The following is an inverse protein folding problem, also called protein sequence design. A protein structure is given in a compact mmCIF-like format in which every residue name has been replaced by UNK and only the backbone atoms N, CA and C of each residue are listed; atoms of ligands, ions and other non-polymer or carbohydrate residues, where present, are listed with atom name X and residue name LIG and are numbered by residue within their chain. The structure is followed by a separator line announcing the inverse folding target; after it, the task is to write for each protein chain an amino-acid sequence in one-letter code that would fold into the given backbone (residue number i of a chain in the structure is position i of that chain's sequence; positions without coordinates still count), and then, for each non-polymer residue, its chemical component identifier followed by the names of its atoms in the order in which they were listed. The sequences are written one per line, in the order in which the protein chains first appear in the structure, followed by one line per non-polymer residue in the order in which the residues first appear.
data_IF_020263859923
#
_entry.id   IF_020263859923
#
_cell.length_a   1.000
_cell.length_b   1.000
_cell.length_c   1.000
_cell.angle_alpha   90.00
_cell.angle_beta   90.00
_cell.angle_gamma   90.00
#
_symmetry.space_group_name_H-M   'P 1'
#
loop_
_entity.id
_entity.type
_entity.pdbx_description
1 polymer ?
#
# COMPACT_ATOMS: atom_id res chain seq x y z
N UNK A 1 -7.10 18.66 2.55
CA UNK A 1 -7.00 17.37 1.99
C UNK A 1 -7.69 16.83 2.98
N UNK A 2 -8.86 15.82 2.56
CA UNK A 2 -9.37 14.73 3.59
C UNK A 2 -8.72 13.66 2.69
N UNK A 3 -8.22 12.61 3.42
CA UNK A 3 -6.93 11.75 3.33
C UNK A 3 -7.72 10.47 3.67
N UNK A 4 -7.15 8.84 3.14
CA UNK A 4 -7.74 8.27 3.75
C UNK A 4 -6.25 6.44 3.52
N UNK A 5 -6.23 6.23 5.04
CA UNK A 5 -4.96 5.81 5.14
C UNK A 5 -4.81 3.98 5.42
N UNK A 6 -5.69 2.99 4.61
CA UNK A 6 -5.51 2.08 5.47
C UNK A 6 -3.84 0.96 5.78
N UNK A 7 -3.56 0.60 6.78
CA UNK A 7 -2.92 -0.03 7.29
C UNK A 7 -2.02 0.80 8.12
N UNK A 8 -2.64 2.10 8.65
CA UNK A 8 -1.35 3.14 9.31
C UNK A 8 -0.84 2.63 10.12
N UNK A 9 -0.93 1.66 11.09
CA UNK A 9 -0.45 1.83 12.43
C UNK A 9 1.35 1.49 12.46
N UNK A 10 1.80 0.98 11.28
CA UNK A 10 3.15 0.79 11.32
C UNK A 10 3.65 1.01 9.77
N UNK A 11 5.06 1.12 10.10
CA UNK A 11 5.70 1.09 8.90
C UNK A 11 5.66 2.20 7.83
N UNK A 12 5.60 2.34 6.45
CA UNK A 12 5.25 3.10 5.59
C UNK A 12 3.59 3.67 5.84
N UNK A 13 2.78 3.25 6.17
CA UNK A 13 1.43 3.84 6.52
C UNK A 13 1.55 4.63 7.67
N UNK A 14 2.37 4.64 8.99
CA UNK A 14 2.58 5.44 10.09
C UNK A 14 3.31 6.42 9.26
N UNK A 15 4.59 6.52 8.70
CA UNK A 15 5.29 7.50 8.29
C UNK A 15 4.94 8.18 7.46
N UNK A 16 3.76 8.35 6.35
CA UNK A 16 3.00 8.87 5.49
C UNK A 16 1.95 9.34 6.45
N UNK A 17 0.75 9.14 7.44
CA UNK A 17 0.21 9.51 8.85
C UNK A 17 0.51 10.74 8.85
N UNK A 18 1.79 10.65 9.54
CA UNK A 18 2.62 11.87 10.75
C UNK A 18 3.05 12.64 9.67
N UNK A 19 3.82 12.74 8.80
CA UNK A 19 3.79 13.84 7.31
C UNK A 19 2.50 14.03 7.03
N UNK A 20 1.07 14.00 6.72
CA UNK A 20 -0.22 13.86 6.23
C UNK A 20 -0.50 14.87 7.16
N UNK A 21 -0.64 14.36 8.44
CA UNK A 21 -0.87 15.43 9.94
C UNK A 21 0.08 16.38 10.18
N UNK A 22 1.06 16.52 9.78
CA UNK A 22 2.13 17.62 9.98
C UNK A 22 1.48 18.74 8.88
N UNK A 23 1.12 18.26 7.84
CA UNK A 23 0.09 19.45 7.67
C UNK A 23 -1.58 19.69 7.80
N UNK A 24 -1.84 20.78 7.00
CA UNK A 24 -3.37 21.56 6.59
C UNK A 24 -4.50 20.02 6.33
N UNK A 25 -4.81 18.79 6.87
CA UNK A 25 -5.34 17.35 6.39
C UNK A 25 -6.17 17.21 7.19
N UNK A 26 -7.60 16.62 7.23
CA UNK A 26 -8.07 15.53 7.51
C UNK A 26 -7.64 14.06 7.15
N UNK A 27 -7.67 13.12 8.67
CA UNK A 27 -6.70 12.41 8.23
C UNK A 27 -7.71 10.90 8.60
N UNK A 28 -8.29 10.01 7.60
CA UNK A 28 -8.78 8.71 8.37
C UNK A 28 -7.83 7.76 8.26
N UNK A 29 -7.54 7.24 9.61
CA UNK A 29 -6.82 6.14 9.41
C UNK A 29 -7.06 4.18 9.89
N UNK A 30 -7.10 3.45 8.75
CA UNK A 30 -7.24 2.32 9.26
C UNK A 30 -6.52 0.95 9.65
N UNK A 31 -6.65 -0.01 10.30
CA UNK A 31 -5.65 -0.78 11.04
C UNK A 31 -6.55 -1.65 11.94
N UNK A 32 -5.77 -2.79 12.51
CA UNK A 32 -6.49 -3.97 13.58
C UNK A 32 -5.93 -3.74 14.96
N UNK A 33 -5.26 -2.34 15.14
CA UNK A 33 -4.38 -2.74 16.35
C UNK A 33 -4.95 -1.19 17.15
N UNK A 34 -6.07 -1.13 17.28
CA UNK A 34 -6.49 -0.22 18.48
C UNK A 34 -5.60 0.57 19.23
N UNK A 35 -5.20 0.16 20.15
CA UNK A 35 -4.17 1.16 20.88
C UNK A 35 -2.82 2.03 20.32
N UNK A 36 -2.82 1.58 18.70
CA UNK A 36 -1.65 2.39 18.03
C UNK A 36 -2.60 3.56 17.65
N UNK A 37 -3.51 3.35 16.61
CA UNK A 37 -4.54 3.75 16.38
C UNK A 37 -4.96 4.84 17.24
N UNK A 38 -5.22 4.83 18.57
CA UNK A 38 -5.38 5.90 19.51
C UNK A 38 -4.09 6.96 19.81
N UNK A 39 -3.15 6.29 19.93
CA UNK A 39 -1.31 7.02 20.10
C UNK A 39 -2.07 7.87 18.97
N UNK A 40 -2.06 7.63 18.07
CA UNK A 40 -2.36 8.47 16.28
C UNK A 40 -2.33 9.43 16.51
N UNK A 41 -4.30 9.17 17.17
CA UNK A 41 -5.38 9.87 17.40
C UNK A 41 -4.74 11.15 18.46
N UNK A 42 -4.36 10.65 19.17
CA UNK A 42 -3.94 11.32 20.58
C UNK A 42 -2.63 12.81 19.97
N UNK A 43 -2.00 12.63 19.32
CA UNK A 43 -0.72 12.91 18.69
C UNK A 43 -1.48 13.90 17.73
N UNK A 44 -2.92 13.74 17.27
CA UNK A 44 -3.21 14.72 16.29
C UNK A 44 -4.51 14.78 15.95
N UNK A 45 -5.55 14.79 17.30
CA UNK A 45 -6.50 14.68 17.83
C UNK A 45 -8.01 15.53 17.06
N UNK A 46 -7.55 17.09 16.55
CA UNK A 46 -8.49 17.63 15.61
C UNK A 46 -8.87 17.18 14.27
N UNK A 47 -7.51 16.57 13.53
CA UNK A 47 -7.16 15.68 12.20
C UNK A 47 -7.50 14.39 11.86
N UNK A 48 -7.65 13.66 13.17
CA UNK A 48 -7.40 12.10 12.80
C UNK A 48 -8.68 11.48 13.20
N UNK A 49 -9.49 10.61 12.38
CA UNK A 49 -10.30 9.86 12.61
C UNK A 49 -9.52 8.32 12.16
N UNK A 50 -10.53 7.73 13.11
CA UNK A 50 -9.88 6.19 13.53
C UNK A 50 -11.13 5.31 13.37
N UNK A 51 -10.53 4.02 12.59
CA UNK A 51 -11.74 2.88 12.74
C UNK A 51 -11.39 1.89 12.80
N UNK A 52 -11.58 1.06 13.81
CA UNK A 52 -10.98 -0.54 13.85
C UNK A 52 -11.27 -1.34 12.62
N UNK A 53 -10.29 -1.86 11.48
CA UNK A 53 -10.60 -3.06 10.72
C UNK A 53 -9.04 -4.06 10.72
N UNK A 54 -9.90 -5.62 10.15
CA UNK A 54 -8.88 -6.17 9.35
C UNK A 54 -9.21 -6.41 7.85
N UNK A 55 -8.47 -5.86 7.03
CA UNK A 55 -8.84 -6.39 5.59
C UNK A 55 -9.22 -7.57 5.02
N UNK A 56 -8.71 -8.37 5.92
CA UNK A 56 -9.12 -9.78 5.89
C UNK A 56 -10.55 -10.24 6.29
N UNK A 57 -11.60 -9.40 7.04
CA UNK A 57 -12.66 -9.62 7.57
C UNK A 57 -13.58 -8.32 6.44
N UNK A 58 -14.14 -8.98 5.96
CA UNK A 58 -14.89 -7.64 5.06
C UNK A 58 -15.90 -6.72 4.94
N UNK A 59 -16.40 -7.13 6.13
CA UNK A 59 -18.07 -6.61 6.69
C UNK A 59 -16.94 -5.22 8.01
N UNK A 60 -16.09 -5.75 8.46
CA UNK A 60 -15.41 -4.67 9.06
C UNK A 60 -14.49 -3.67 8.53
N UNK A 61 -14.31 -3.93 7.47
CA UNK A 61 -13.51 -2.86 6.29
C UNK A 61 -14.51 -2.00 5.38
N UNK A 62 -15.87 -2.67 5.47
CA UNK A 62 -17.18 -2.07 4.46
C UNK A 62 -17.53 -0.94 5.69
N UNK A 63 -18.12 -1.28 7.18
CA UNK A 63 -18.04 -0.54 8.02
C UNK A 63 -16.79 0.64 8.17
N UNK A 64 -15.78 0.53 8.55
CA UNK A 64 -14.62 0.99 8.62
C UNK A 64 -14.60 2.43 7.46
N UNK A 65 -14.33 1.65 6.03
CA UNK A 65 -14.81 2.96 4.70
C UNK A 65 -16.20 3.95 5.04
N UNK A 66 -17.20 3.01 5.25
CA UNK A 66 -18.24 4.18 5.81
C UNK A 66 -18.15 5.02 6.35
N UNK A 67 -17.89 4.64 7.33
CA UNK A 67 -17.48 5.53 9.01
C UNK A 67 -16.45 6.65 8.80
N UNK A 68 -15.36 6.02 8.20
CA UNK A 68 -14.36 7.72 7.35
C UNK A 68 -15.00 8.27 6.13
N UNK A 69 -16.09 7.59 5.32
CA UNK A 69 -16.70 8.55 4.25
C UNK A 69 -17.80 9.60 4.81
N UNK A 70 -18.60 9.11 5.39
CA UNK A 70 -19.29 9.96 6.81
C UNK A 70 -18.56 10.56 7.19
N UNK A 71 -17.77 10.92 8.00
CA UNK A 71 -16.81 11.48 9.16
C UNK A 71 -16.23 13.06 8.06
N UNK A 72 -15.51 12.20 6.96
CA UNK A 72 -14.68 13.58 6.37
C UNK A 72 -15.54 13.76 5.07
N UNK A 73 -17.04 13.19 4.72
CA UNK A 73 -17.86 13.79 3.43
C UNK A 73 -17.16 13.19 2.25
N UNK A 74 -16.00 13.55 1.58
CA UNK A 74 -15.15 12.91 0.52
C UNK A 74 -13.81 12.58 1.16
N UNK A 75 -13.19 11.79 -0.12
CA UNK A 75 -12.09 11.95 -0.05
C UNK A 75 -11.08 11.91 -1.07
N UNK A 76 -10.39 12.92 -1.12
CA UNK A 76 -9.54 13.33 -1.97
C UNK A 76 -7.96 12.57 -1.90
N UNK A 77 -7.89 11.82 -1.43
CA UNK A 77 -6.63 11.19 -1.69
C UNK A 77 -6.94 9.32 -0.47
N UNK A 78 -6.94 8.41 -1.12
CA UNK A 78 -7.04 7.25 -0.78
C UNK A 78 -5.23 6.37 -0.54
N UNK A 79 -4.87 6.21 0.13
CA UNK A 79 -3.46 5.56 0.02
C UNK A 79 -4.04 3.59 1.02
N UNK A 80 -3.14 2.82 0.28
CA UNK A 80 -3.83 1.14 0.81
C UNK A 80 -2.52 0.63 0.78
N UNK A 81 -1.87 0.65 2.33
CA UNK A 81 -0.46 0.47 2.96
C UNK A 81 -0.64 -1.11 3.12
N UNK A 82 -2.29 -1.16 3.97
CA UNK A 82 -1.92 -2.71 4.44
C UNK A 82 -1.27 -3.87 3.87
N UNK A 83 -0.79 -4.54 4.46
CA UNK A 83 -0.02 -5.72 3.41
C UNK A 83 0.92 -6.57 4.40
N UNK A 84 0.87 -7.91 4.32
CA UNK A 84 2.01 -8.81 4.61
C UNK A 84 2.31 -9.16 4.26
N UNK A 85 3.72 -9.95 4.87
CA UNK A 85 4.98 -10.88 4.12
C UNK A 85 6.25 -11.14 5.48
N UNK A 86 6.03 -12.46 5.13
CA UNK A 86 7.28 -13.56 6.00
C UNK A 86 8.13 -13.87 5.02
N UNK A 87 9.31 -14.50 5.48
CA UNK A 87 10.31 -15.67 4.37
C UNK A 87 9.33 -17.01 5.16
N UNK A 88 8.85 -17.52 4.32
CA UNK A 88 8.40 -19.36 4.35
C UNK A 88 9.35 -20.52 3.65
N UNK A 89 10.47 -20.51 3.41
CA UNK A 89 11.28 -21.36 3.20
C UNK A 89 10.82 -23.03 3.30
N UNK A 90 9.95 -23.12 3.84
CA UNK A 90 9.50 -24.53 4.29
C UNK A 90 8.08 -24.60 4.21
N UNK A 91 7.78 -23.78 2.91
CA UNK A 91 6.45 -23.28 2.13
C UNK A 91 5.15 -24.01 3.11
N UNK A 92 5.14 -23.43 4.42
CA UNK A 92 4.28 -23.29 5.48
C UNK A 92 2.66 -22.73 5.17
N UNK A 93 1.55 -23.89 4.47
CA UNK A 93 0.68 -23.11 3.86
C UNK A 93 -0.17 -21.84 4.81
N UNK A 94 0.59 -21.77 6.14
CA UNK A 94 -0.66 -20.95 6.65
C UNK A 94 -0.06 -19.59 6.89
N UNK A 95 1.27 -19.30 6.60
CA UNK A 95 2.20 -18.26 5.87
C UNK A 95 1.40 -17.94 4.63
N UNK A 96 1.60 -18.98 3.95
CA UNK A 96 0.99 -18.40 2.42
C UNK A 96 -0.13 -17.85 2.43
N UNK A 97 -1.24 -18.76 3.11
CA UNK A 97 -2.84 -18.35 3.04
C UNK A 97 -2.97 -16.90 4.10
N UNK A 98 -2.34 -16.42 4.26
CA UNK A 98 -2.01 -14.83 5.77
C UNK A 98 -1.72 -13.90 4.54
N UNK A 99 -0.84 -14.42 3.64
CA UNK A 99 -0.18 -13.41 2.43
C UNK A 99 -1.19 -13.28 1.57
N UNK A 100 -2.30 -14.19 1.03
CA UNK A 100 -3.06 -14.52 0.13
C UNK A 100 -4.28 -13.53 0.49
N UNK A 101 -4.79 -13.87 1.87
CA UNK A 101 -5.86 -13.41 2.22
C UNK A 101 -6.07 -11.89 2.53
N UNK A 102 -4.23 -11.51 2.76
CA UNK A 102 -4.32 -10.13 3.09
C UNK A 102 -4.35 -9.16 2.14
N UNK A 103 -3.45 -9.73 1.39
CA UNK A 103 -2.65 -9.02 -0.13
C UNK A 103 -3.52 -9.28 -1.17
N UNK A 104 -4.06 -10.21 -1.42
CA UNK A 104 -5.23 -10.57 -2.40
C UNK A 104 -6.79 -10.34 -2.47
N UNK A 105 -7.08 -11.16 -1.56
CA UNK A 105 -8.50 -10.80 -0.96
C UNK A 105 -9.41 -9.44 -0.05
N UNK A 106 -8.45 -9.40 0.27
CA UNK A 106 -9.25 -8.31 1.34
C UNK A 106 -8.10 -6.76 0.29
N UNK A 107 -7.11 -7.08 0.02
CA UNK A 107 -6.54 -5.85 -0.66
C UNK A 107 -7.39 -5.34 -1.91
N UNK A 108 -7.76 -6.34 -2.33
CA UNK A 108 -8.75 -6.37 -3.84
C UNK A 108 -10.21 -5.49 -2.94
N UNK A 109 -10.83 -6.00 -2.40
CA UNK A 109 -11.75 -6.07 -2.00
C UNK A 109 -11.91 -4.11 -1.52
N UNK A 110 -10.48 -3.60 -0.65
CA UNK A 110 -10.14 -2.55 -0.49
C UNK A 110 -10.10 -1.49 -1.50
N UNK A 111 -9.90 -2.07 -2.35
CA UNK A 111 -9.17 -0.94 -3.74
C UNK A 111 -10.46 -0.68 -4.64
N UNK A 112 -11.49 -1.93 -4.92
CA UNK A 112 -12.30 -1.70 -5.66
C UNK A 112 -13.71 -1.22 -4.90
N UNK A 113 -13.53 -0.93 -3.55
CA UNK A 113 -14.56 0.06 -2.77
C UNK A 113 -13.99 1.65 -2.63
N UNK A 114 -12.66 1.87 -2.81
CA UNK A 114 -12.04 2.96 -2.44
C UNK A 114 -12.41 3.75 -4.45
N UNK A 115 -12.10 2.87 -5.31
CA UNK A 115 -12.46 3.24 -6.72
C UNK A 115 -13.80 3.61 -6.97
N UNK A 116 -14.74 2.78 -6.33
CA UNK A 116 -15.93 3.11 -6.48
C UNK A 116 -16.42 4.19 -6.00
N UNK A 117 -16.02 4.80 -4.45
CA UNK A 117 -16.56 5.87 -4.14
C UNK A 117 -15.71 7.07 -4.88
N UNK A 118 -14.36 6.91 -5.83
CA UNK A 118 -13.89 7.81 -6.33
C UNK A 118 -15.38 7.98 -7.95
N UNK A 119 -15.29 7.26 -8.43
CA UNK A 119 -16.23 6.83 -10.02
C UNK A 119 -17.51 7.64 -9.42
N UNK A 120 -18.08 7.70 -8.15
CA UNK A 120 -19.26 8.37 -7.80
C UNK A 120 -19.08 9.41 -7.21
N UNK A 121 -17.88 9.86 -6.67
CA UNK A 121 -17.66 11.49 -6.30
C UNK A 121 -16.97 12.43 -7.99
N UNK A 122 -16.63 11.62 -8.87
CA UNK A 122 -16.47 12.34 -9.97
C UNK A 122 -14.96 12.48 -10.31
N UNK A 123 -14.41 12.19 -9.08
CA UNK A 123 -12.96 12.78 -8.71
C UNK A 123 -12.08 11.74 -7.71
N UNK A 124 -10.51 11.75 -7.34
CA UNK A 124 -9.45 10.93 -6.50
C UNK A 124 -8.26 11.02 -6.77
N UNK A 125 -7.84 10.44 -5.95
CA UNK A 125 -6.85 9.92 -5.85
C UNK A 125 -6.46 8.70 -5.27
N UNK A 126 -6.88 6.88 -6.17
CA UNK A 126 -5.99 6.17 -5.32
C UNK A 126 -4.63 5.38 -5.25
N UNK A 127 -3.99 5.42 -4.74
CA UNK A 127 -2.43 5.21 -4.40
C UNK A 127 -2.81 3.55 -3.51
N UNK A 128 -1.25 2.75 -4.07
CA UNK A 128 -1.76 1.49 -3.35
C UNK A 128 -0.11 1.68 -3.22
N UNK A 129 0.35 0.90 -2.00
CA UNK A 129 1.56 -0.06 -1.67
C UNK A 129 1.63 -0.96 -1.98
N UNK A 130 2.72 -1.70 -3.24
CA UNK A 130 3.11 -2.82 -3.75
C UNK A 130 3.95 -3.25 -3.61
N UNK A 131 5.42 -3.53 -4.48
CA UNK A 131 6.35 -3.81 -3.97
C UNK A 131 7.11 -3.86 -5.54
N UNK A 132 8.83 -3.72 -5.68
CA UNK A 132 9.42 -4.22 -6.38
C UNK A 132 9.55 -5.76 -6.31
N UNK A 133 9.36 -6.18 -5.39
CA UNK A 133 9.59 -7.79 -5.22
C UNK A 133 8.06 -8.51 -5.93
N UNK A 134 7.60 -7.84 -5.97
CA UNK A 134 6.50 -8.37 -7.18
C UNK A 134 6.59 -8.52 -8.97
N UNK A 135 8.15 -8.30 -9.36
CA UNK A 135 8.59 -8.39 -10.65
C UNK A 135 9.15 -9.56 -10.97
N UNK A 136 9.51 -10.70 -9.89
CA UNK A 136 10.26 -12.18 -10.05
C UNK A 136 9.90 -12.76 -8.66
N UNK A 137 9.62 -14.14 -8.88
CA UNK A 137 9.11 -15.01 -8.17
C UNK A 137 10.65 -14.81 -6.80
N UNK A 138 10.15 -14.71 -5.57
CA UNK A 138 11.16 -14.82 -5.10
C UNK A 138 10.95 -16.38 -3.78
N UNK A 139 11.96 -17.16 -4.22
CA UNK A 139 11.97 -18.23 -3.44
C UNK A 139 12.13 -18.19 -1.91
N UNK A 140 12.75 -17.49 -1.22
CA UNK A 140 12.50 -17.26 -0.05
C UNK A 140 11.13 -16.98 0.79
N UNK A 141 9.95 -16.03 -0.52
CA UNK A 141 8.49 -15.55 -0.21
C UNK A 141 7.86 -15.98 -1.26
N UNK A 142 7.60 -17.16 -1.70
CA UNK A 142 6.73 -17.46 -2.71
C UNK A 142 5.68 -16.52 -3.21
N UNK A 143 4.64 -16.47 -1.79
CA UNK A 143 3.63 -16.31 -1.61
C UNK A 143 3.25 -14.96 -1.70
N UNK A 144 4.11 -13.97 -1.01
CA UNK A 144 4.67 -12.59 -0.86
C UNK A 144 4.56 -12.02 -2.58
N UNK A 145 6.05 -12.65 -2.99
CA UNK A 145 6.59 -12.34 -4.39
C UNK A 145 5.10 -11.99 -5.26
N UNK A 146 4.05 -13.60 -5.26
CA UNK A 146 3.25 -13.63 -6.10
C UNK A 146 2.06 -12.64 -5.99
N UNK A 147 1.28 -12.20 -4.48
CA UNK A 147 0.44 -11.40 -4.43
C UNK A 147 0.99 -9.89 -4.55
N UNK A 148 2.09 -9.94 -4.70
CA UNK A 148 2.77 -8.44 -5.10
C UNK A 148 3.06 -8.37 -6.40
N UNK A 149 3.00 -9.16 -7.39
CA UNK A 149 2.97 -9.58 -8.85
C UNK A 149 1.83 -9.71 -9.38
N UNK A 150 0.59 -9.93 -8.30
CA UNK A 150 -1.14 -9.75 -8.71
C UNK A 150 -1.21 -8.02 -8.22
N UNK A 151 -0.79 -7.45 -6.97
CA UNK A 151 -1.38 -5.82 -6.60
C UNK A 151 -0.72 -5.19 -8.48
N UNK A 152 0.51 -5.64 -8.77
CA UNK A 152 1.07 -4.51 -9.41
C UNK A 152 0.15 -4.67 -11.01
N UNK A 153 -0.59 -5.62 -11.14
CA UNK A 153 -1.08 -6.51 -12.59
C UNK A 153 -2.89 -5.31 -12.33
N UNK A 154 -3.32 -5.59 -10.97
CA UNK A 154 -4.88 -5.04 -10.89
C UNK A 154 -4.51 -3.72 -10.91
N UNK A 155 -3.30 -2.91 -10.24
CA UNK A 155 -3.43 -1.14 -10.04
C UNK A 155 -3.14 -0.83 -11.66
N UNK A 156 -2.21 -1.88 -13.14
CA UNK A 156 -2.44 -1.27 -13.98
C UNK A 156 -3.68 -1.38 -14.37
N UNK A 157 -4.35 -2.38 -14.38
CA UNK A 157 -5.79 -2.68 -14.97
C UNK A 157 -6.57 -1.29 -14.48
N UNK A 158 -6.33 -1.20 -13.54
CA UNK A 158 -7.24 -0.23 -12.25
C UNK A 158 -7.38 1.08 -13.24
N UNK A 159 -5.80 1.31 -13.31
CA UNK A 159 -5.52 2.77 -14.30
C UNK A 159 -6.42 2.65 -15.73
N UNK A 160 -6.20 1.84 -16.30
CA UNK A 160 -7.05 1.76 -17.48
C UNK A 160 -7.98 1.83 -17.52
N UNK A 161 -8.73 1.31 -16.40
CA UNK A 161 -10.15 1.52 -16.56
C UNK A 161 -10.33 2.82 -15.76
N UNK A 162 -9.97 4.00 -14.97
CA UNK A 162 -9.88 5.31 -14.64
C UNK A 162 -9.53 6.17 -16.18
N UNK A 163 -8.72 5.86 -16.80
CA UNK A 163 -8.47 6.44 -18.03
C UNK A 163 -9.30 6.49 -18.89
N UNK A 164 -10.03 4.96 -18.74
CA UNK A 164 -11.56 5.04 -19.78
C UNK A 164 -12.89 5.85 -19.57
N UNK A 165 -12.52 5.94 -18.39
CA UNK A 165 -13.69 6.75 -17.37
C UNK A 165 -13.98 8.35 -17.72
N UNK A 166 -12.82 8.54 -18.35
CA UNK A 166 -12.76 9.93 -18.28
C UNK A 166 -11.55 10.74 -17.63
N UNK A 167 -10.74 9.63 -16.95
CA UNK A 167 -9.64 10.29 -16.25
C UNK A 167 -9.52 11.11 -15.33
N UNK A 168 -10.73 11.79 -15.10
CA UNK A 168 -11.13 12.13 -13.29
C UNK A 168 -9.85 11.50 -12.43
N UNK A 169 -10.07 10.24 -12.32
CA UNK A 169 -9.12 9.71 -10.80
C UNK A 169 -7.98 9.32 -11.39
N UNK A 170 -6.83 9.80 -10.69
CA UNK A 170 -5.59 9.39 -10.19
C UNK A 170 -5.24 8.07 -9.74
N UNK A 171 -4.66 7.34 -10.67
CA UNK A 171 -3.94 5.97 -9.78
C UNK A 171 -2.51 5.77 -9.58
N UNK A 172 -2.12 5.74 -8.82
CA UNK A 172 -0.66 5.39 -8.49
C UNK A 172 -0.42 4.05 -7.54
N UNK A 173 0.69 3.52 -8.16
CA UNK A 173 1.48 2.38 -8.26
C UNK A 173 2.63 2.48 -7.52
N UNK A 174 2.89 2.59 -6.33
CA UNK A 174 4.33 2.79 -5.18
C UNK A 174 4.80 1.56 -5.48
N UNK A 175 6.31 1.35 -6.12
CA UNK A 175 6.99 0.08 -5.90
C UNK A 175 8.26 0.15 -4.92
N UNK A 176 8.07 0.20 -3.83
CA UNK A 176 9.22 0.19 -2.46
C UNK A 176 9.85 -0.65 -2.83
N UNK A 177 11.73 -0.63 -3.03
CA UNK A 177 13.05 -1.97 -2.57
C UNK A 177 12.24 -2.07 -0.86
N UNK A 178 13.24 -2.67 -0.09
CA UNK A 178 13.87 -2.82 1.18
C UNK A 178 13.77 -1.50 1.54
N UNK A 179 12.47 -1.51 2.80
CA UNK A 179 12.65 -0.09 3.95
C UNK A 179 12.48 -0.61 4.95
N UNK A 180 13.16 -0.10 5.71
CA UNK A 180 13.10 -0.24 7.06
C UNK A 180 11.98 -0.09 8.05
N UNK A 181 11.54 -1.34 8.29
CA UNK A 181 10.46 -1.77 8.74
C UNK A 181 10.02 -2.85 9.46
N UNK A 182 9.13 -3.86 10.34
CA UNK A 182 9.43 -5.12 10.96
C UNK A 182 9.39 -5.86 9.62
N UNK A 183 8.53 -5.78 8.69
CA UNK A 183 8.55 -6.84 7.19
C UNK A 183 10.26 -7.16 6.55
N UNK A 184 10.90 -6.13 6.67
CA UNK A 184 12.58 -6.39 6.22
C UNK A 184 13.34 -7.55 7.06
N UNK A 185 12.61 -8.60 6.55
CA UNK A 185 13.53 -9.79 7.51
C UNK A 185 14.74 -10.52 6.67
N UNK A 186 15.76 -11.38 7.14
CA UNK A 186 16.54 -12.07 6.45
C UNK A 186 17.91 -11.43 6.59
N UNK A 187 18.61 -12.47 6.02
CA UNK A 187 20.42 -11.90 6.13
C UNK A 187 20.86 -11.11 4.89
N UNK A 188 21.91 -10.88 4.44
CA UNK A 188 22.30 -10.05 3.53
C UNK A 188 21.52 -8.69 3.16
N UNK A 189 20.95 -8.19 3.85
CA UNK A 189 20.09 -7.09 3.45
C UNK A 189 20.41 -6.31 3.13
N UNK A 190 20.27 -5.32 1.80
CA UNK A 190 21.19 -4.48 0.56
C UNK A 190 20.55 -3.17 0.71
N UNK A 191 20.43 -2.02 1.00
CA UNK A 191 20.29 -0.65 0.16
C UNK A 191 18.62 -0.69 1.06
N UNK A 192 18.46 -0.66 1.97
CA UNK A 192 17.35 -0.92 3.00
C UNK A 192 17.37 0.71 3.01
N UNK A 193 16.17 1.62 3.23
CA UNK A 193 16.03 3.06 3.35
C UNK A 193 15.14 2.45 4.54
N UNK A 194 15.35 4.25 5.21
CA UNK A 194 14.56 4.60 6.47
C UNK A 194 13.34 5.00 5.50
N UNK A 195 12.31 4.50 6.89
CA UNK A 195 10.89 4.52 6.30
C UNK A 195 10.38 6.00 5.87
N UNK A 196 11.11 6.91 6.56
CA UNK A 196 10.80 8.26 6.94
C UNK A 196 11.10 9.26 5.35
N UNK A 197 12.15 8.67 4.80
CA UNK A 197 12.79 8.90 3.29
C UNK A 197 11.91 8.42 2.25
N UNK A 198 11.31 7.12 2.33
CA UNK A 198 10.50 6.61 1.50
C UNK A 198 9.17 7.44 1.28
N UNK A 199 8.53 7.55 2.97
CA UNK A 199 7.15 8.19 2.54
C UNK A 199 7.93 9.97 1.94
N UNK A 200 8.33 10.30 2.47
CA UNK A 200 8.97 11.71 1.55
C UNK A 200 8.85 11.48 0.11
N UNK A 201 9.68 10.39 -0.34
CA UNK A 201 9.56 10.04 -1.96
C UNK A 201 7.83 10.04 -2.09
N UNK A 202 6.92 9.07 -1.42
CA UNK A 202 5.74 8.67 -1.78
C UNK A 202 5.21 9.86 -1.88
N UNK A 203 5.21 10.68 -1.35
CA UNK A 203 4.55 12.20 -1.13
C UNK A 203 4.69 12.59 -2.12
N UNK A 204 5.85 13.02 -2.57
CA UNK A 204 6.76 13.80 -3.91
C UNK A 204 5.84 13.01 -4.76
N UNK A 205 5.80 11.67 -4.92
CA UNK A 205 4.99 11.28 -6.58
C UNK A 205 3.88 11.22 -6.51
N UNK A 206 2.73 11.36 -5.00
CA UNK A 206 1.36 11.20 -5.17
C UNK A 206 1.32 12.97 -5.58
N UNK A 207 2.01 13.73 -5.06
CA UNK A 207 1.24 15.22 -5.42
C UNK A 207 1.83 15.21 -6.74
N UNK A 208 2.61 14.91 -7.12
CA UNK A 208 3.35 14.64 -9.22
C UNK A 208 1.87 13.82 -10.14
N UNK A 209 1.35 13.21 -9.22
CA UNK A 209 0.37 12.46 -9.94
C UNK A 209 0.59 11.65 -10.69
N UNK A 210 1.72 11.36 -10.04
CA UNK A 210 2.76 10.06 -10.78
C UNK A 210 2.01 8.22 -11.44
N UNK A 211 1.63 7.50 -12.14
CA UNK A 211 0.90 6.46 -12.84
C UNK A 211 1.40 5.43 -11.75
N UNK A 212 3.05 5.19 -11.85
CA UNK A 212 3.73 4.01 -11.21
C UNK A 212 4.72 4.83 -10.56
N UNK A 213 5.46 4.39 -9.58
CA UNK A 213 7.04 5.19 -9.20
C UNK A 213 7.77 3.71 -8.19
N UNK A 214 9.28 4.00 -8.51
CA UNK A 214 9.93 2.94 -7.49
C UNK A 214 10.80 3.76 -6.76
N UNK A 215 10.26 3.38 -5.47
CA UNK A 215 11.07 3.90 -4.24
C UNK A 215 12.27 3.05 -3.90
N UNK A 216 13.52 3.11 -3.46
CA UNK A 216 14.09 4.44 -4.27
C UNK A 216 14.69 4.44 -5.33
N UNK A 217 15.31 5.65 -5.81
CA UNK A 217 15.72 5.79 -7.29
C UNK A 217 16.66 4.20 -7.58
N UNK A 218 17.30 4.10 -6.83
CA UNK A 218 18.02 2.68 -7.10
C UNK A 218 17.52 1.32 -7.49
N UNK A 219 16.09 1.04 -6.55
CA UNK A 219 15.43 -0.02 -6.86
C UNK A 219 14.86 0.23 -8.47
N UNK A 220 14.61 1.17 -8.96
CA UNK A 220 13.89 1.60 -10.25
C UNK A 220 14.96 0.96 -11.05
N UNK A 221 16.32 0.80 -11.23
CA UNK A 221 17.11 0.27 -12.19
C UNK A 221 17.36 -1.18 -11.85
N UNK A 222 17.65 -1.71 -10.63
CA UNK A 222 17.36 -3.11 -10.39
C UNK A 222 15.49 -3.72 -11.22
N UNK A 223 15.16 -3.12 -10.76
CA UNK A 223 13.40 -3.45 -11.49
C UNK A 223 13.65 -3.48 -12.82
N UNK A 224 14.52 -2.96 -13.41
CA UNK A 224 14.78 -2.83 -15.13
C UNK A 224 15.13 -4.19 -15.45
N UNK A 225 16.81 -4.15 -14.79
CA UNK A 225 17.58 -5.49 -14.64
C UNK A 225 16.52 -7.03 -14.17
N UNK A 226 16.09 -6.53 -13.52
CA UNK A 226 15.07 -8.08 -13.25
C UNK A 226 13.86 -8.27 -14.44
N UNK A 227 13.39 -7.56 -14.96
CA UNK A 227 12.46 -7.50 -16.00
C UNK A 227 12.80 -7.94 -17.71
N UNK A 228 14.29 -8.15 -17.79
CA UNK A 228 15.05 -8.47 -18.46
C UNK A 228 15.54 -9.34 -18.73
N UNK A 229 16.11 -9.87 -17.37
CA UNK A 229 17.21 -11.28 -16.94
C UNK A 229 16.68 -12.58 -17.13
N UNK A 230 17.10 -13.73 -18.31
CA UNK A 230 16.63 -14.70 -18.18
C UNK A 230 17.07 -15.43 -16.98
N UNK A 231 15.53 -16.17 -17.06
CA UNK A 231 15.33 -17.37 -15.55
C UNK A 231 17.01 -18.10 -15.32
N UNK A 232 17.78 -18.55 -15.97
CA UNK A 232 18.69 -19.29 -15.60
C UNK A 232 19.85 -18.85 -15.44
N UNK A 233 20.12 -17.27 -15.26
CA UNK A 233 20.56 -16.23 -14.57
C UNK A 233 20.28 -15.85 -13.13
N UNK A 234 18.92 -15.35 -13.36
CA UNK A 234 17.98 -15.29 -11.94
C UNK A 234 17.77 -16.29 -11.09
N UNK A 235 17.75 -17.20 -11.54
CA UNK A 235 17.54 -18.28 -10.68
C UNK A 235 19.15 -18.65 -9.47
N UNK A 236 20.06 -18.55 -9.45
CA UNK A 236 21.09 -18.13 -9.36
C UNK A 236 21.64 -17.20 -8.58
N UNK A 237 20.68 -16.16 -8.52
CA UNK A 237 20.89 -14.90 -7.35
C UNK A 237 20.11 -15.39 -6.20
#
# INVERSE_FOLDING_TARGET
MNIVIIGATSGIGKALFVKYANADNRIGIVGRRTNLLNVLRQQYPSKTIVSKADVTNLNEIEQAINTLLKELGHFDLAIMCAGVGDINATLDYAIERLAIDTNVVGWTYVIDRLYCIFEQQGYGHLAAITSAGGLRGESAAPAYSATKAYQINYMEAIRKKAFRNGGCITVTDVRPGLVDTAMAKGEGLFWVMPVDKVASQIIAAISKKKSKVYVTKRWHILALIYRILPFYIFKRL
#
